data_IF_054761255960
#
_entry.id   IF_054761255960
#
_cell.length_a   1.000
_cell.length_b   1.000
_cell.length_c   1.000
_cell.angle_alpha   90.00
_cell.angle_beta   90.00
_cell.angle_gamma   90.00
#
_symmetry.space_group_name_H-M   'P 1'
#
loop_
_entity.id
_entity.type
_entity.pdbx_description
1 polymer ?
#
# COMPACT_ATOMS: atom_id res chain seq x y z
N UNK A 1 -14.22 8.74 13.33
CA UNK A 1 -14.95 7.35 14.35
C UNK A 1 -14.78 6.30 13.06
N UNK A 2 -14.25 5.22 12.78
CA UNK A 2 -14.17 4.32 12.39
C UNK A 2 -15.75 3.39 12.00
N UNK A 3 -16.13 3.68 10.88
CA UNK A 3 -17.47 2.14 10.50
C UNK A 3 -17.09 1.08 11.53
N UNK A 4 -18.29 0.59 11.79
CA UNK A 4 -18.10 -0.91 12.07
C UNK A 4 -17.79 -2.18 11.35
N UNK A 5 -17.17 -2.91 11.53
CA UNK A 5 -17.09 -4.26 10.63
C UNK A 5 -18.24 -4.31 10.01
N UNK A 6 -18.69 -4.63 9.11
CA UNK A 6 -19.72 -4.95 8.15
C UNK A 6 -21.19 -4.14 8.26
N UNK A 7 -20.46 -2.84 8.36
CA UNK A 7 -21.73 -1.83 8.11
C UNK A 7 -20.84 -0.99 7.17
N UNK A 8 -21.88 -0.13 6.20
CA UNK A 8 -21.44 0.07 5.11
C UNK A 8 -20.95 1.68 5.62
N UNK A 9 -19.67 2.21 5.37
CA UNK A 9 -19.23 3.25 5.88
C UNK A 9 -19.81 4.75 5.45
N UNK A 10 -20.98 5.03 4.77
CA UNK A 10 -22.09 5.89 4.11
C UNK A 10 -21.32 6.67 3.44
N UNK A 11 -19.89 7.23 3.41
CA UNK A 11 -19.33 8.17 2.89
C UNK A 11 -19.03 7.81 1.55
N UNK A 12 -19.24 6.72 1.11
CA UNK A 12 -18.74 6.23 -0.40
C UNK A 12 -17.44 5.99 -0.38
N UNK A 13 -16.27 6.09 0.33
CA UNK A 13 -15.01 6.69 0.42
C UNK A 13 -14.10 5.04 0.13
N UNK A 14 -15.41 3.70 0.48
CA UNK A 14 -14.96 2.48 0.16
C UNK A 14 -14.37 2.02 -1.07
N UNK A 15 -14.75 2.88 -2.14
CA UNK A 15 -13.96 2.74 -3.25
C UNK A 15 -13.24 3.35 -4.00
N UNK A 16 -12.71 4.61 -2.91
CA UNK A 16 -11.57 5.30 -3.18
C UNK A 16 -10.32 4.87 -2.29
N UNK A 17 -10.71 4.39 -1.46
CA UNK A 17 -10.23 4.02 -0.07
C UNK A 17 -9.09 2.51 -0.60
N UNK A 18 -9.86 1.70 -1.58
CA UNK A 18 -9.59 0.29 -2.10
C UNK A 18 -8.77 0.75 -2.80
N UNK A 19 -7.84 1.69 -3.87
CA UNK A 19 -6.93 1.51 -4.12
C UNK A 19 -5.54 1.33 -3.44
N UNK A 20 -6.03 2.71 -2.27
CA UNK A 20 -4.92 2.87 -1.19
C UNK A 20 -4.60 1.58 -0.47
N UNK A 21 -5.58 0.96 0.06
CA UNK A 21 -5.51 0.03 1.21
C UNK A 21 -5.01 -1.89 0.15
N UNK A 22 -4.76 -1.65 -0.94
CA UNK A 22 -4.59 -2.57 -2.01
C UNK A 22 -3.43 -2.27 -2.59
N UNK A 23 -2.53 -1.22 -2.17
CA UNK A 23 -1.51 -0.50 -2.54
C UNK A 23 -0.56 -1.21 -0.99
N UNK A 24 -1.12 -0.64 -0.12
CA UNK A 24 -0.37 -1.05 1.26
C UNK A 24 -0.41 -2.58 1.38
N UNK A 25 -1.31 -2.96 0.66
CA UNK A 25 -1.16 -4.67 0.69
C UNK A 25 0.04 -5.46 -0.16
N UNK A 26 -0.07 -4.34 -1.03
CA UNK A 26 1.29 -5.43 -1.73
C UNK A 26 2.29 -4.72 -1.06
N UNK A 27 2.46 -3.21 -0.26
CA UNK A 27 4.02 -2.67 -0.04
C UNK A 27 4.22 -3.99 1.66
N UNK A 28 3.22 -4.39 2.24
CA UNK A 28 3.11 -5.26 3.02
C UNK A 28 3.43 -6.60 2.63
N UNK A 29 3.63 -7.03 1.24
CA UNK A 29 4.59 -8.53 0.80
C UNK A 29 5.77 -8.13 0.92
N UNK A 30 6.12 -6.84 0.69
CA UNK A 30 8.00 -7.07 0.91
C UNK A 30 8.34 -6.57 2.53
N UNK A 31 8.62 -7.89 2.67
CA UNK A 31 9.32 -8.15 4.20
C UNK A 31 9.87 -7.11 5.25
N UNK A 32 10.58 -6.47 4.26
CA UNK A 32 11.38 -4.97 4.59
C UNK A 32 11.25 -4.01 4.78
N UNK A 33 10.04 -3.82 4.23
CA UNK A 33 8.72 -2.81 4.57
C UNK A 33 7.97 -2.69 5.96
N UNK A 34 7.90 -4.47 6.42
CA UNK A 34 6.43 -4.74 7.27
C UNK A 34 7.33 -4.49 8.97
N UNK A 35 8.20 -4.29 8.63
CA UNK A 35 9.67 -4.29 10.03
C UNK A 35 10.05 -2.90 10.01
N UNK A 36 9.26 -2.27 11.27
CA UNK A 36 9.72 -0.14 11.73
C UNK A 36 10.60 -0.39 12.20
N UNK A 37 11.54 -0.97 11.79
CA UNK A 37 12.98 -1.59 12.49
C UNK A 37 13.94 -0.21 12.33
N UNK A 38 13.69 1.17 13.12
CA UNK A 38 13.93 2.32 12.79
C UNK A 38 15.52 2.26 13.75
N UNK A 39 16.14 1.92 12.31
CA UNK A 39 17.89 3.22 13.04
C UNK A 39 18.09 3.97 11.61
N UNK A 40 17.55 3.69 10.30
CA UNK A 40 17.65 4.80 9.24
C UNK A 40 16.07 4.95 8.48
N UNK A 41 15.85 5.79 8.54
CA UNK A 41 14.40 6.29 8.07
C UNK A 41 14.74 6.52 6.50
N UNK A 42 16.15 6.89 5.58
CA UNK A 42 16.25 6.81 4.38
C UNK A 42 16.07 5.56 3.65
N UNK A 43 16.56 4.70 4.21
CA UNK A 43 17.29 3.47 3.48
C UNK A 43 15.53 2.77 3.60
N UNK A 44 14.71 3.55 4.62
CA UNK A 44 13.26 2.63 4.43
C UNK A 44 12.23 3.55 3.11
N UNK A 45 12.83 4.65 3.22
CA UNK A 45 12.23 5.62 2.05
C UNK A 45 13.03 5.15 0.93
N UNK A 46 14.24 4.81 0.32
CA UNK A 46 14.35 4.30 -0.80
C UNK A 46 13.61 2.67 -1.14
N UNK A 47 14.02 2.05 0.04
CA UNK A 47 12.90 0.65 -0.38
C UNK A 47 11.23 1.11 -1.00
N UNK A 48 10.68 1.95 -0.12
CA UNK A 48 9.44 2.21 -0.66
C UNK A 48 9.52 2.65 -1.63
N UNK A 49 10.41 3.47 -2.54
CA UNK A 49 10.37 4.22 -3.82
C UNK A 49 10.39 2.81 -4.85
N UNK A 50 11.47 2.20 -4.83
CA UNK A 50 11.84 1.01 -5.28
C UNK A 50 10.69 -0.30 -5.56
N UNK A 51 10.01 -0.29 -4.67
CA UNK A 51 8.86 -1.16 -4.31
C UNK A 51 7.47 -0.58 -5.13
N UNK A 52 7.30 1.05 -5.14
CA UNK A 52 6.56 1.55 -5.84
C UNK A 52 6.56 1.28 -7.08
N UNK A 53 8.06 1.35 -7.74
CA UNK A 53 8.42 1.25 -9.24
C UNK A 53 7.92 0.15 -9.65
N UNK A 54 8.60 -0.79 -9.05
CA UNK A 54 7.90 -2.78 -9.23
C UNK A 54 6.82 -2.62 -9.18
N UNK A 55 5.66 -2.07 -8.69
CA UNK A 55 4.69 -2.38 -8.50
C UNK A 55 3.85 -1.56 -9.65
N UNK A 56 4.67 -0.16 -10.33
CA UNK A 56 3.86 0.46 -11.54
C UNK A 56 4.56 -0.64 -13.02
N UNK A 57 5.51 -0.92 -12.32
CA UNK A 57 6.17 -1.94 -14.13
C UNK A 57 5.63 -2.91 -14.27
N UNK A 58 5.11 -3.64 -13.14
CA UNK A 58 4.32 -4.64 -13.08
C UNK A 58 2.93 -4.89 -13.48
N UNK A 59 2.04 -3.75 -13.28
CA UNK A 59 0.71 -3.38 -13.75
C UNK A 59 1.07 -2.84 -15.25
N UNK A 60 1.79 -2.10 -15.78
CA UNK A 60 2.06 -2.01 -16.99
C UNK A 60 2.45 -3.06 -18.22
N UNK A 61 3.47 -3.77 -17.44
CA UNK A 61 3.50 -5.52 -17.89
C UNK A 61 2.21 -6.33 -18.05
N UNK A 62 1.30 -6.14 -17.69
CA UNK A 62 0.07 -6.13 -17.29
C UNK A 62 -1.25 -6.13 -18.30
N UNK A 63 -1.09 -4.84 -18.59
CA UNK A 63 -2.18 -3.78 -19.75
C UNK A 63 -1.30 -3.83 -20.72
N UNK A 64 -0.48 -4.51 -21.26
CA UNK A 64 -0.09 -4.78 -22.46
C UNK A 64 -0.72 -6.06 -23.24
#
# INVERSE_FOLDING_TARGET
MTARRGVAHGSGLGKVRWAIERAFAWLHQFKRLRLRHKQRADIHQGLLELACSLICLRRLRTSF
#
